data_IF_398369314075
#
_entry.id   IF_398369314075
#
_cell.length_a   1.000
_cell.length_b   1.000
_cell.length_c   1.000
_cell.angle_alpha   90.00
_cell.angle_beta   90.00
_cell.angle_gamma   90.00
#
_symmetry.space_group_name_H-M   'P 1'
#
loop_
_entity.id
_entity.type
_entity.pdbx_description
1 polymer ?
#
# COMPACT_ATOMS: atom_id res chain seq x y z
N UNK A 1 14.95 -12.64 -32.30
CA UNK A 1 13.88 -12.12 -31.89
C UNK A 1 14.21 -11.21 -30.62
N UNK A 2 13.64 -9.84 -30.99
CA UNK A 2 14.36 -8.61 -29.97
C UNK A 2 13.27 -8.69 -29.13
N UNK A 3 13.51 -8.28 -27.78
CA UNK A 3 12.63 -8.00 -26.89
C UNK A 3 11.72 -6.60 -27.41
N UNK A 4 10.07 -6.23 -26.36
CA UNK A 4 9.58 -5.57 -26.33
C UNK A 4 9.99 -3.97 -25.77
N UNK A 5 9.49 -2.95 -26.35
CA UNK A 5 10.30 -1.46 -25.91
C UNK A 5 8.92 -1.27 -25.01
N UNK A 6 9.00 -0.81 -23.51
CA UNK A 6 8.38 -0.61 -22.70
C UNK A 6 8.48 1.00 -23.39
N UNK A 7 7.15 2.05 -23.95
CA UNK A 7 6.56 2.94 -23.51
C UNK A 7 6.37 3.62 -22.16
N UNK A 8 6.67 4.83 -22.09
CA UNK A 8 6.47 5.60 -20.63
C UNK A 8 5.37 6.04 -20.45
N UNK A 9 4.57 5.77 -19.32
CA UNK A 9 3.16 6.43 -19.38
C UNK A 9 3.34 7.48 -18.47
N UNK A 10 3.42 9.12 -19.31
CA UNK A 10 3.43 10.31 -19.67
C UNK A 10 1.62 10.58 -20.00
N UNK A 11 0.78 10.18 -20.10
CA UNK A 11 -0.21 11.25 -20.77
C UNK A 11 -1.83 10.37 -20.34
N UNK A 12 -1.88 10.90 -18.81
CA UNK A 12 -3.05 10.79 -18.31
C UNK A 12 -3.59 11.68 -17.45
N UNK A 13 -3.75 13.05 -18.27
CA UNK A 13 -4.88 14.02 -17.35
C UNK A 13 -4.98 14.62 -18.53
N UNK A 14 -5.97 15.20 -19.40
CA UNK A 14 -6.34 16.00 -20.26
C UNK A 14 -7.80 15.91 -20.88
N UNK A 15 -8.77 16.82 -20.67
CA UNK A 15 -9.97 16.45 -21.20
C UNK A 15 -11.19 16.09 -20.20
N UNK A 16 -12.10 16.52 -20.08
CA UNK A 16 -12.82 17.69 -20.02
C UNK A 16 -14.19 18.15 -19.59
N UNK A 17 -14.87 19.53 -20.07
CA UNK A 17 -16.16 19.75 -20.49
C UNK A 17 -16.60 20.31 -18.94
N UNK A 18 -17.13 21.57 -19.44
CA UNK A 18 -17.54 22.15 -20.31
C UNK A 18 -18.91 22.24 -19.35
N UNK A 19 -19.39 23.64 -19.01
CA UNK A 19 -20.57 23.85 -18.10
C UNK A 19 -20.42 25.30 -18.32
N UNK A 20 -20.74 26.67 -19.11
CA UNK A 20 -22.03 27.01 -19.82
C UNK A 20 -23.21 27.23 -18.02
N UNK A 21 -23.78 28.23 -18.19
CA UNK A 21 -25.10 28.76 -17.79
C UNK A 21 -24.50 29.16 -15.96
N UNK A 22 -24.71 30.23 -15.41
CA UNK A 22 -26.02 31.23 -15.83
C UNK A 22 -25.60 32.49 -15.10
N UNK A 23 -26.42 33.59 -16.63
CA UNK A 23 -26.39 34.43 -16.32
C UNK A 23 -27.61 35.10 -15.28
N UNK A 24 -27.33 36.15 -14.02
CA UNK A 24 -28.18 36.42 -13.58
C UNK A 24 -28.14 37.89 -13.67
N UNK A 25 -28.70 38.48 -14.44
CA UNK A 25 -29.31 39.95 -14.07
C UNK A 25 -30.06 40.07 -13.45
N UNK A 26 -29.42 40.77 -12.21
CA UNK A 26 -31.15 41.37 -11.29
C UNK A 26 -30.97 42.96 -11.84
N UNK A 27 -32.13 42.79 -12.85
CA UNK A 27 -32.34 44.21 -12.92
C UNK A 27 -33.61 44.52 -12.10
N UNK A 28 -33.92 45.83 -11.09
CA UNK A 28 -34.65 46.17 -10.72
C UNK A 28 -34.14 47.87 -10.23
N UNK A 29 -34.88 48.73 -10.46
CA UNK A 29 -36.35 49.30 -11.23
C UNK A 29 -36.09 50.95 -11.43
N UNK A 30 -37.27 51.11 -12.72
CA UNK A 30 -37.50 52.13 -13.42
C UNK A 30 -38.47 52.78 -12.61
N UNK A 31 -38.13 54.16 -12.24
CA UNK A 31 -39.30 55.27 -12.27
C UNK A 31 -38.91 56.51 -12.22
N UNK A 32 -39.55 56.64 -13.67
CA UNK A 32 -40.49 57.99 -14.17
C UNK A 32 -41.14 58.61 -13.09
N UNK A 33 -41.10 59.76 -13.39
CA UNK A 33 -42.34 60.73 -13.45
C UNK A 33 -42.44 61.42 -14.66
N UNK A 34 -44.08 61.27 -15.28
CA UNK A 34 -44.36 62.15 -16.77
C UNK A 34 -44.49 63.72 -15.90
N UNK A 35 -44.67 64.73 -16.54
CA UNK A 35 -45.13 66.01 -17.01
C UNK A 35 -46.44 66.98 -15.89
N UNK A 36 -46.16 67.47 -15.47
CA UNK A 36 -47.32 68.49 -15.91
C UNK A 36 -47.17 69.72 -15.96
N UNK A 37 -47.42 70.28 -17.06
CA UNK A 37 -46.95 71.70 -17.54
C UNK A 37 -47.76 72.70 -16.62
N UNK A 38 -47.35 73.98 -16.28
CA UNK A 38 -48.10 74.59 -16.62
C UNK A 38 -47.43 76.19 -16.96
N UNK A 39 -48.13 76.98 -17.59
CA UNK A 39 -47.38 78.53 -18.48
C UNK A 39 -47.76 79.20 -17.79
N UNK A 40 -46.82 80.37 -18.22
CA UNK A 40 -46.73 81.96 -17.74
C UNK A 40 -45.69 82.14 -16.88
N UNK A 41 -45.16 83.18 -17.23
CA UNK A 41 -45.37 84.40 -17.76
C UNK A 41 -44.23 84.85 -18.57
N UNK A 42 -44.04 85.68 -19.55
CA UNK A 42 -43.13 86.40 -19.86
C UNK A 42 -42.57 87.80 -18.80
N UNK A 43 -41.59 88.54 -18.78
CA UNK A 43 -41.25 89.43 -18.91
C UNK A 43 -39.83 89.76 -18.25
N UNK A 44 -38.79 90.52 -18.46
CA UNK A 44 -37.36 90.65 -18.14
C UNK A 44 -36.51 89.53 -18.48
N UNK A 45 -35.95 89.43 -19.78
CA UNK A 45 -34.80 88.94 -20.31
C UNK A 45 -34.01 89.94 -21.15
N UNK A 46 -32.84 90.57 -20.21
CA UNK A 46 -31.56 91.13 -21.12
C UNK A 46 -31.01 92.02 -19.97
N UNK A 47 -30.56 91.74 -18.69
CA UNK A 47 -29.68 92.09 -18.21
C UNK A 47 -28.94 91.56 -16.98
N UNK A 48 -28.49 90.26 -16.62
CA UNK A 48 -28.52 89.86 -15.71
C UNK A 48 -26.98 88.06 -16.17
N UNK A 49 -26.96 88.40 -17.75
CA UNK A 49 -26.16 86.85 -18.15
C UNK A 49 -24.98 86.89 -17.74
N UNK A 50 -24.06 87.91 -17.28
CA UNK A 50 -22.67 87.53 -16.89
C UNK A 50 -22.58 86.57 -15.95
N UNK A 51 -22.98 86.86 -14.58
CA UNK A 51 -22.59 86.38 -13.44
C UNK A 51 -23.43 85.37 -13.26
N UNK A 52 -24.46 85.06 -13.75
CA UNK A 52 -25.41 83.45 -13.44
C UNK A 52 -24.43 82.56 -14.58
N UNK A 53 -23.45 82.68 -15.67
CA UNK A 53 -22.68 81.93 -16.24
C UNK A 53 -21.45 81.94 -15.30
N UNK A 54 -20.85 82.47 -14.02
CA UNK A 54 -19.84 82.55 -13.30
C UNK A 54 -19.84 81.41 -12.61
N UNK A 55 -21.36 82.29 -11.79
CA UNK A 55 -21.93 80.64 -11.26
C UNK A 55 -21.77 79.78 -11.24
N UNK A 56 -22.71 79.10 -12.77
CA UNK A 56 -22.66 77.95 -13.07
C UNK A 56 -21.49 77.09 -13.74
N UNK A 57 -20.46 78.39 -14.26
CA UNK A 57 -19.25 77.34 -14.52
C UNK A 57 -18.09 77.40 -12.98
N UNK A 58 -18.20 77.72 -11.74
CA UNK A 58 -18.21 77.14 -10.51
C UNK A 58 -18.49 76.26 -10.18
N UNK A 59 -20.13 75.91 -10.16
CA UNK A 59 -20.49 74.83 -9.86
C UNK A 59 -19.74 73.63 -10.84
N UNK A 60 -20.02 73.95 -12.05
CA UNK A 60 -19.21 72.61 -12.81
C UNK A 60 -17.52 72.46 -12.59
N UNK A 61 -16.91 73.61 -12.00
CA UNK A 61 -15.37 73.10 -11.68
C UNK A 61 -15.85 72.39 -10.10
N UNK A 62 -16.39 72.81 -9.41
CA UNK A 62 -17.10 71.91 -8.27
C UNK A 62 -16.95 70.54 -8.20
N UNK A 63 -17.81 70.49 -9.54
CA UNK A 63 -18.03 68.80 -9.64
C UNK A 63 -16.96 67.94 -10.53
N UNK A 64 -16.98 68.53 -11.28
CA UNK A 64 -15.21 68.54 -11.45
C UNK A 64 -13.89 67.71 -10.19
N UNK A 65 -13.96 68.83 -9.62
CA UNK A 65 -13.70 68.42 -8.74
C UNK A 65 -13.79 67.28 -7.59
N UNK A 66 -14.44 67.41 -7.61
CA UNK A 66 -15.59 66.18 -6.13
C UNK A 66 -15.43 64.41 -6.98
N UNK A 67 -15.91 64.81 -8.60
CA UNK A 67 -15.93 63.71 -9.64
C UNK A 67 -14.32 62.92 -9.54
N UNK A 68 -13.29 64.08 -9.35
CA UNK A 68 -11.87 63.81 -9.42
C UNK A 68 -11.25 63.14 -7.88
N UNK A 69 -12.29 63.47 -6.96
CA UNK A 69 -11.39 63.47 -5.78
C UNK A 69 -11.93 61.90 -5.60
N UNK A 70 -13.73 61.87 -5.98
CA UNK A 70 -14.41 60.49 -5.51
C UNK A 70 -13.86 59.20 -6.35
N UNK A 71 -13.18 59.39 -7.52
CA UNK A 71 -12.67 58.34 -8.40
C UNK A 71 -11.40 58.09 -8.03
N UNK A 72 -10.51 59.41 -7.21
CA UNK A 72 -9.15 58.94 -7.16
C UNK A 72 -9.61 58.15 -5.51
N UNK A 73 -10.31 58.43 -4.89
CA UNK A 73 -10.66 57.59 -3.80
C UNK A 73 -10.72 56.09 -4.06
N UNK A 74 -11.78 55.91 -4.64
CA UNK A 74 -12.25 54.64 -4.91
C UNK A 74 -11.49 53.88 -5.71
N UNK A 75 -10.49 54.36 -6.68
CA UNK A 75 -9.64 53.65 -6.88
C UNK A 75 -8.00 53.43 -6.22
N UNK A 76 -8.06 54.98 -5.32
CA UNK A 76 -7.05 53.99 -4.38
C UNK A 76 -7.92 52.71 -3.36
N UNK A 77 -9.08 53.09 -2.99
CA UNK A 77 -9.63 51.49 -2.23
C UNK A 77 -9.74 50.73 -2.99
N UNK A 78 -9.73 50.23 -4.38
CA UNK A 78 -9.82 48.90 -5.23
C UNK A 78 -8.32 48.68 -5.43
N UNK A 79 -7.47 49.39 -5.19
CA UNK A 79 -6.27 49.10 -5.14
C UNK A 79 -5.75 48.91 -3.78
N UNK A 80 -5.85 49.40 -2.93
CA UNK A 80 -5.77 48.80 -1.50
C UNK A 80 -6.46 47.45 -1.44
N UNK A 81 -7.79 47.16 -1.37
CA UNK A 81 -7.94 46.03 -1.72
C UNK A 81 -7.46 44.54 -2.65
N UNK A 82 -6.74 44.88 -4.24
CA UNK A 82 -6.04 44.09 -5.14
C UNK A 82 -4.78 43.74 -4.26
N UNK A 83 -4.49 44.56 -3.42
CA UNK A 83 -3.08 44.54 -2.89
C UNK A 83 -3.55 43.56 -1.76
N UNK A 84 -3.85 43.37 -0.74
CA UNK A 84 -4.85 42.74 0.13
C UNK A 84 -4.76 41.00 -0.19
N UNK A 85 -5.76 40.99 -1.16
CA UNK A 85 -6.03 39.52 -2.14
C UNK A 85 -4.79 39.38 -2.51
N UNK A 86 -3.83 39.56 -3.40
CA UNK A 86 -2.33 39.14 -4.21
C UNK A 86 -1.60 39.20 -2.50
N UNK A 87 -1.65 39.51 -1.33
CA UNK A 87 -0.72 39.11 -0.16
C UNK A 87 -1.69 37.60 0.40
N UNK A 88 -2.70 38.06 0.17
CA UNK A 88 -3.71 36.21 0.82
C UNK A 88 -3.28 35.31 -0.26
N UNK A 89 -3.30 35.77 -1.38
CA UNK A 89 -2.91 34.69 -2.26
C UNK A 89 -1.74 34.08 -2.01
N UNK A 90 -0.90 34.60 -1.37
CA UNK A 90 0.44 34.99 -1.80
C UNK A 90 1.17 33.99 -0.51
N UNK A 91 0.29 34.25 1.13
CA UNK A 91 0.63 33.60 1.97
C UNK A 91 -0.06 32.18 1.66
N UNK A 92 -1.43 31.73 1.27
CA UNK A 92 -1.80 30.91 1.07
C UNK A 92 -0.41 29.44 -0.20
N UNK A 93 -0.50 30.45 -0.78
CA UNK A 93 0.40 29.54 -2.35
C UNK A 93 1.95 28.64 -0.87
N UNK A 94 2.09 29.85 -0.30
CA UNK A 94 3.81 29.42 0.46
C UNK A 94 2.77 28.44 1.28
N UNK A 95 2.22 29.00 1.75
CA UNK A 95 1.82 27.31 2.90
C UNK A 95 1.49 26.21 1.92
N UNK A 96 0.74 26.13 0.69
CA UNK A 96 0.64 24.98 -0.01
C UNK A 96 2.22 24.43 -0.56
N UNK A 97 2.98 25.24 -0.73
CA UNK A 97 4.22 25.23 -1.34
C UNK A 97 4.71 24.19 -0.46
N UNK A 98 4.83 24.89 0.70
CA UNK A 98 5.32 23.78 2.36
C UNK A 98 4.99 22.77 2.38
N UNK A 99 3.64 22.30 2.10
CA UNK A 99 2.88 21.41 2.46
C UNK A 99 3.21 20.27 1.20
N UNK A 100 3.09 20.76 0.04
CA UNK A 100 3.76 19.82 -1.19
C UNK A 100 5.28 19.31 -0.73
N UNK A 101 6.39 19.94 -0.37
CA UNK A 101 7.38 19.82 0.11
C UNK A 101 7.14 18.67 1.07
N UNK A 102 6.34 18.63 2.10
CA UNK A 102 6.33 17.63 3.14
C UNK A 102 5.88 16.17 2.63
N UNK A 103 5.18 16.56 1.82
CA UNK A 103 4.00 15.27 1.16
C UNK A 103 5.71 14.82 0.09
N UNK A 104 5.93 15.14 -0.97
CA UNK A 104 6.95 15.01 -1.41
C UNK A 104 8.28 13.95 -0.39
N UNK A 105 8.57 14.69 0.68
CA UNK A 105 9.28 14.02 1.29
C UNK A 105 8.98 12.93 2.47
N UNK A 106 7.62 12.98 2.72
CA UNK A 106 7.16 11.71 3.30
C UNK A 106 7.01 10.83 2.20
N UNK A 107 6.52 10.83 1.19
CA UNK A 107 6.68 9.78 -0.04
C UNK A 107 7.86 9.26 -0.59
N UNK A 108 9.21 10.23 -0.21
CA UNK A 108 10.38 9.56 -0.78
C UNK A 108 10.72 8.68 0.55
N UNK A 109 10.08 9.30 1.52
CA UNK A 109 10.20 8.26 2.68
C UNK A 109 9.80 6.86 2.46
N UNK A 110 8.48 6.69 2.09
CA UNK A 110 7.61 5.69 2.18
C UNK A 110 8.18 4.68 0.83
N UNK A 111 8.58 5.10 -0.23
CA UNK A 111 9.31 4.31 -1.31
C UNK A 111 10.51 3.69 -0.92
N UNK A 112 11.39 4.29 -0.35
CA UNK A 112 12.68 3.93 0.17
C UNK A 112 11.91 2.61 1.26
N UNK A 113 11.24 2.99 1.86
CA UNK A 113 11.18 1.32 3.24
C UNK A 113 10.40 0.40 2.40
N UNK A 114 9.74 0.65 0.89
CA UNK A 114 9.11 -0.04 0.54
C UNK A 114 10.16 -1.36 -0.51
N UNK A 115 10.66 -0.52 -1.11
CA UNK A 115 12.02 -0.98 -1.53
C UNK A 115 13.38 -1.54 -0.93
N UNK A 116 13.28 -0.98 0.64
CA UNK A 116 13.98 -2.45 1.33
C UNK A 116 13.31 -3.19 1.67
N UNK A 117 11.77 -3.45 2.20
CA UNK A 117 11.10 -4.30 2.18
C UNK A 117 10.92 -5.32 1.22
N UNK A 118 11.03 -4.70 0.47
CA UNK A 118 11.29 -5.82 -1.06
C UNK A 118 12.14 -6.52 -1.35
N UNK A 119 13.56 -5.56 -1.30
CA UNK A 119 14.88 -6.44 -0.93
C UNK A 119 14.97 -7.48 -0.15
N UNK A 120 14.29 -7.45 1.18
CA UNK A 120 14.54 -8.41 1.98
C UNK A 120 13.47 -9.23 2.22
N UNK A 121 12.35 -9.20 1.52
CA UNK A 121 11.71 -10.35 0.80
C UNK A 121 11.92 -11.22 -0.55
N UNK A 122 12.56 -10.62 -1.18
CA UNK A 122 12.74 -10.98 -2.27
C UNK A 122 13.56 -12.58 -2.81
N UNK A 123 14.49 -12.83 -1.19
CA UNK A 123 14.87 -14.38 -1.25
C UNK A 123 14.01 -15.52 -1.32
N UNK A 124 12.91 -15.18 -0.44
CA UNK A 124 12.16 -15.90 0.12
C UNK A 124 11.03 -15.65 -0.59
N UNK A 125 10.37 -15.17 -1.28
CA UNK A 125 8.88 -15.04 -2.23
C UNK A 125 9.46 -16.16 -3.01
N UNK A 126 8.51 -17.02 -3.22
CA UNK A 126 8.35 -17.56 -4.20
C UNK A 126 7.84 -17.00 -5.32
N UNK A 127 8.23 -17.47 -6.49
CA UNK A 127 7.39 -16.57 -8.09
C UNK A 127 5.97 -17.15 -7.81
N UNK A 128 5.03 -16.32 -7.46
CA UNK A 128 3.89 -16.73 -7.16
C UNK A 128 2.93 -15.23 -7.60
N UNK A 129 2.32 -15.61 -8.28
CA UNK A 129 0.91 -14.58 -8.90
C UNK A 129 0.27 -13.92 -7.29
N UNK A 130 -0.15 -12.84 -7.28
CA UNK A 130 -1.30 -12.63 -6.03
C UNK A 130 -2.51 -13.04 -6.04
N UNK A 131 -3.07 -13.72 -7.17
CA UNK A 131 -4.09 -14.64 -7.32
C UNK A 131 -4.20 -16.21 -7.38
N UNK A 132 -2.83 -16.35 -6.92
CA UNK A 132 -2.17 -17.63 -6.15
C UNK A 132 -2.27 -18.28 -4.82
N UNK A 133 -2.09 -16.65 -4.18
CA UNK A 133 -1.99 -16.68 -2.82
C UNK A 133 -3.43 -16.74 -2.16
N UNK A 134 -4.48 -17.10 -2.99
CA UNK A 134 -5.89 -17.38 -1.81
C UNK A 134 -5.46 -18.63 -0.58
N UNK A 135 -6.37 -17.94 0.04
CA UNK A 135 -6.13 -18.81 1.53
C UNK A 135 -7.77 -19.19 1.94
N UNK A 136 -8.28 -20.26 2.14
CA UNK A 136 -9.95 -21.34 2.38
C UNK A 136 -9.87 -20.92 3.46
N UNK A 137 -8.64 -20.79 4.38
CA UNK A 137 -9.01 -20.79 6.04
C UNK A 137 -7.75 -20.70 6.48
N UNK A 138 -7.81 -20.00 7.82
CA UNK A 138 -6.32 -19.46 8.43
C UNK A 138 -6.86 -19.28 10.49
N UNK A 139 -6.19 -20.02 10.65
CA UNK A 139 -6.99 -20.13 12.22
C UNK A 139 -5.84 -20.26 13.19
N UNK A 140 -5.66 -19.77 14.64
CA UNK A 140 -4.71 -20.57 15.56
C UNK A 140 -5.32 -21.67 16.00
N UNK A 141 -4.19 -23.00 16.10
CA UNK A 141 -4.54 -24.15 17.01
C UNK A 141 -5.04 -23.87 18.56
N UNK A 142 -5.75 -24.38 19.19
CA UNK A 142 -5.82 -24.75 20.30
C UNK A 142 -4.54 -24.70 21.39
N UNK A 143 -4.50 -23.59 22.15
CA UNK A 143 -3.08 -24.21 23.16
C UNK A 143 -3.30 -25.23 24.09
N UNK A 144 -2.57 -26.23 24.32
CA UNK A 144 -2.26 -27.21 25.47
C UNK A 144 -2.75 -26.87 26.50
N UNK A 145 -2.83 -27.28 27.57
CA UNK A 145 -3.40 -26.69 28.80
C UNK A 145 -1.69 -26.40 29.82
N UNK A 146 -0.98 -27.27 29.00
CA UNK A 146 0.25 -27.52 29.83
C UNK A 146 1.58 -26.65 28.93
N UNK A 147 0.83 -25.69 28.63
CA UNK A 147 1.86 -24.93 27.41
C UNK A 147 2.05 -23.64 28.47
N UNK A 148 3.09 -22.72 28.29
CA UNK A 148 2.78 -21.74 29.16
C UNK A 148 2.08 -20.29 28.55
N UNK A 149 1.27 -19.72 29.00
CA UNK A 149 0.72 -18.08 28.61
C UNK A 149 1.23 -17.52 27.68
N UNK A 150 2.80 -17.26 27.82
CA UNK A 150 3.52 -16.23 26.49
C UNK A 150 3.56 -17.36 25.58
N UNK A 151 3.76 -18.43 25.35
CA UNK A 151 4.41 -18.93 24.24
C UNK A 151 3.43 -19.11 22.90
N UNK A 152 3.83 -18.51 21.85
CA UNK A 152 2.84 -17.90 20.15
C UNK A 152 1.66 -19.45 20.23
N UNK A 153 1.15 -19.17 19.78
CA UNK A 153 0.17 -20.27 19.32
C UNK A 153 0.26 -20.78 17.92
N UNK A 154 0.38 -21.61 17.55
CA UNK A 154 1.08 -22.34 15.68
C UNK A 154 -0.57 -21.41 14.87
N UNK A 155 -0.14 -21.29 13.76
CA UNK A 155 -1.27 -20.83 12.77
C UNK A 155 -1.28 -21.81 11.96
N UNK A 156 -2.15 -22.73 11.65
CA UNK A 156 -2.68 -23.23 10.65
C UNK A 156 -3.23 -22.52 9.46
N UNK A 157 -2.60 -22.84 8.35
CA UNK A 157 -3.55 -22.28 7.15
C UNK A 157 -3.33 -23.37 5.94
N UNK A 158 -4.79 -22.93 5.61
CA UNK A 158 -5.51 -23.67 4.14
C UNK A 158 -5.45 -22.96 2.72
N UNK A 159 -4.28 -23.35 2.41
CA UNK A 159 -3.55 -22.64 1.09
C UNK A 159 -4.76 -22.88 -0.09
N UNK A 160 -5.57 -22.39 -1.07
CA UNK A 160 -6.44 -22.85 -1.89
C UNK A 160 -5.89 -23.49 -3.05
N UNK A 161 -4.80 -22.98 -3.39
CA UNK A 161 -3.91 -23.85 -4.28
C UNK A 161 -2.44 -24.87 -3.77
N UNK A 162 -3.10 -26.30 -4.06
CA UNK A 162 -1.56 -27.13 -3.65
C UNK A 162 -0.42 -26.52 -4.33
N UNK A 163 -0.27 -25.88 -5.76
CA UNK A 163 1.13 -25.42 -6.23
C UNK A 163 1.00 -24.53 -5.49
N UNK A 164 0.46 -23.26 -5.21
CA UNK A 164 1.09 -22.18 -4.15
C UNK A 164 2.01 -22.80 -2.69
N UNK A 165 1.02 -23.41 -2.22
CA UNK A 165 1.47 -24.24 -0.97
C UNK A 165 3.13 -24.97 -1.07
N UNK A 166 2.89 -25.77 -2.11
CA UNK A 166 4.61 -26.61 -2.36
C UNK A 166 5.55 -25.58 -2.42
N UNK A 167 5.31 -24.09 -3.52
CA UNK A 167 6.15 -22.60 -4.27
C UNK A 167 6.34 -22.83 -2.55
N UNK A 168 5.51 -22.13 -1.32
CA UNK A 168 6.48 -21.45 -0.45
C UNK A 168 7.29 -22.73 0.60
N UNK A 169 6.56 -23.80 0.80
CA UNK A 169 7.36 -24.65 1.58
C UNK A 169 8.75 -24.77 0.50
N UNK A 170 8.96 -24.70 -1.07
CA UNK A 170 10.29 -24.90 -1.62
C UNK A 170 11.20 -23.77 -1.31
N UNK A 171 10.39 -22.32 -1.22
CA UNK A 171 11.22 -21.30 -1.01
C UNK A 171 11.53 -21.32 0.11
N UNK A 172 11.17 -21.22 0.92
CA UNK A 172 11.59 -21.51 3.24
C UNK A 172 12.58 -22.45 2.92
N UNK A 173 12.63 -23.78 2.04
CA UNK A 173 13.75 -24.66 2.10
C UNK A 173 15.22 -24.19 1.51
N UNK A 174 14.48 -23.38 0.44
CA UNK A 174 15.67 -23.01 -0.12
C UNK A 174 16.46 -21.36 0.51
N UNK A 175 15.48 -20.86 1.26
CA UNK A 175 15.64 -20.01 1.91
C UNK A 175 16.97 -20.45 2.98
N UNK A 176 18.05 -19.02 3.16
CA UNK A 176 19.32 -19.86 3.86
C UNK A 176 18.50 -19.32 5.46
N UNK A 177 17.87 -18.29 5.35
CA UNK A 177 17.52 -17.55 6.80
C UNK A 177 16.31 -16.87 6.49
N UNK A 178 15.05 -16.63 7.04
CA UNK A 178 14.24 -15.55 7.01
C UNK A 178 14.47 -14.45 7.49
N UNK A 179 14.21 -13.30 6.96
CA UNK A 179 14.70 -11.71 7.32
C UNK A 179 14.56 -11.44 8.90
N UNK A 180 15.49 -10.49 9.29
CA UNK A 180 15.53 -10.60 11.04
C UNK A 180 14.20 -10.25 11.80
N UNK A 181 13.55 -9.91 11.29
CA UNK A 181 11.61 -9.21 11.60
C UNK A 181 10.84 -10.58 11.58
N UNK A 182 11.40 -11.90 10.80
CA UNK A 182 10.39 -13.32 10.95
C UNK A 182 11.81 -14.46 11.09
N UNK A 183 12.37 -13.91 11.48
CA UNK A 183 13.98 -15.20 12.16
C UNK A 183 13.51 -16.40 12.92
N UNK A 184 12.39 -16.07 14.27
CA UNK A 184 12.00 -16.91 14.93
C UNK A 184 10.65 -17.37 14.61
N UNK A 185 10.10 -17.68 12.79
CA UNK A 185 8.87 -18.20 12.33
C UNK A 185 9.66 -19.37 11.35
N UNK A 186 9.30 -20.48 11.63
CA UNK A 186 9.38 -21.73 11.15
C UNK A 186 7.84 -22.39 10.53
N UNK A 187 8.40 -22.58 9.06
CA UNK A 187 7.09 -22.99 8.29
C UNK A 187 7.14 -24.87 7.93
N UNK A 188 6.03 -25.59 8.32
CA UNK A 188 6.02 -26.78 8.08
C UNK A 188 4.97 -26.88 7.36
N UNK A 189 5.16 -28.34 6.74
CA UNK A 189 3.60 -29.33 6.39
C UNK A 189 3.04 -29.40 7.38
N UNK A 190 1.27 -29.38 7.36
CA UNK A 190 0.13 -30.40 8.28
C UNK A 190 0.20 -31.74 7.64
N UNK A 191 0.99 -32.36 8.40
CA UNK A 191 0.66 -33.86 8.04
C UNK A 191 -0.15 -34.63 9.07
N UNK A 192 -0.53 -35.76 8.97
CA UNK A 192 -1.08 -36.53 9.19
C UNK A 192 -0.64 -37.29 11.13
N UNK A 193 -1.07 -37.51 11.91
CA UNK A 193 -0.24 -37.99 13.03
C UNK A 193 0.63 -39.41 12.77
N UNK A 194 -0.46 -40.24 11.82
CA UNK A 194 0.10 -41.20 10.87
C UNK A 194 1.10 -41.20 9.85
N UNK A 195 1.08 -40.47 9.36
CA UNK A 195 2.56 -39.96 8.57
C UNK A 195 3.25 -39.39 9.27
N UNK A 196 3.44 -38.44 10.02
CA UNK A 196 4.51 -38.45 10.65
C UNK A 196 5.02 -39.34 11.95
N UNK A 197 4.06 -40.43 12.27
CA UNK A 197 4.58 -41.73 13.04
C UNK A 197 5.77 -42.70 12.35
N UNK A 198 4.98 -42.32 10.75
CA UNK A 198 5.79 -43.47 9.73
C UNK A 198 7.57 -42.60 9.36
N UNK A 199 7.39 -41.42 8.90
CA UNK A 199 8.21 -40.56 9.11
C UNK A 199 9.32 -40.64 10.30
N UNK A 200 9.09 -40.91 11.24
CA UNK A 200 9.89 -41.28 12.47
C UNK A 200 10.75 -42.13 12.41
N UNK A 201 10.16 -43.54 11.97
CA UNK A 201 10.87 -45.16 11.56
C UNK A 201 11.45 -44.35 11.05
N UNK A 202 11.30 -44.10 9.66
CA UNK A 202 12.75 -44.10 9.26
C UNK A 202 13.79 -42.58 9.18
N UNK A 203 13.81 -42.48 10.15
CA UNK A 203 15.08 -41.26 10.91
C UNK A 203 16.11 -42.15 10.65
N UNK A 204 16.64 -43.22 11.16
CA UNK A 204 17.61 -43.23 11.00
C UNK A 204 18.19 -43.48 9.66
N UNK A 205 17.29 -43.78 9.01
CA UNK A 205 18.03 -43.99 7.20
C UNK A 205 17.92 -42.59 6.82
N UNK A 206 17.11 -41.97 7.06
CA UNK A 206 17.38 -40.55 6.35
C UNK A 206 18.16 -39.77 7.08
N UNK A 207 19.01 -39.88 8.57
CA UNK A 207 20.10 -39.12 8.93
C UNK A 207 21.25 -39.77 7.58
N UNK A 208 21.34 -40.95 7.52
CA UNK A 208 22.30 -42.00 6.83
C UNK A 208 22.24 -41.27 5.78
N UNK A 209 21.23 -41.14 4.81
CA UNK A 209 21.01 -40.65 3.75
C UNK A 209 21.85 -38.85 3.60
N UNK A 210 21.09 -38.26 4.86
CA UNK A 210 21.54 -36.73 4.77
C UNK A 210 22.97 -36.44 4.98
N UNK A 211 23.70 -37.30 5.69
CA UNK A 211 25.59 -37.21 5.86
C UNK A 211 25.85 -37.99 4.86
N UNK A 212 25.57 -38.44 3.86
CA UNK A 212 25.56 -39.09 2.40
C UNK A 212 25.47 -38.38 1.62
N UNK A 213 24.78 -37.02 1.18
CA UNK A 213 24.04 -35.87 0.14
C UNK A 213 23.44 -36.88 -0.40
N UNK A 214 22.89 -38.08 -0.43
CA UNK A 214 22.08 -38.87 -1.15
C UNK A 214 20.10 -37.92 -0.66
N UNK A 215 19.82 -37.50 -2.21
CA UNK A 215 18.46 -37.16 -1.94
C UNK A 215 17.06 -38.36 -1.45
N UNK A 216 16.62 -37.81 -1.06
CA UNK A 216 14.97 -38.40 -1.07
C UNK A 216 13.84 -37.59 -1.09
N UNK A 217 12.69 -38.46 -1.18
CA UNK A 217 11.19 -38.09 -0.95
C UNK A 217 10.42 -38.98 0.09
N UNK A 218 9.12 -38.39 0.28
CA UNK A 218 8.34 -39.20 1.60
C UNK A 218 6.70 -38.83 0.96
N UNK A 219 5.42 -40.12 0.52
CA UNK A 219 4.14 -39.78 1.12
C UNK A 219 4.14 -40.72 1.61
N UNK A 220 4.39 -41.96 1.41
CA UNK A 220 4.53 -43.00 2.69
C UNK A 220 5.50 -44.02 2.87
N UNK A 221 6.32 -44.15 1.91
CA UNK A 221 7.53 -45.12 1.82
C UNK A 221 8.50 -43.82 1.42
N UNK A 222 9.69 -44.18 1.39
CA UNK A 222 11.04 -43.60 1.31
C UNK A 222 11.39 -43.82 -0.22
N UNK A 223 11.41 -42.70 -0.59
CA UNK A 223 11.86 -42.89 -2.09
C UNK A 223 13.28 -41.97 -2.45
N UNK A 224 14.48 -42.71 -2.55
CA UNK A 224 15.81 -42.72 -2.60
C UNK A 224 15.89 -42.30 -4.45
N UNK A 225 16.75 -41.53 -4.66
CA UNK A 225 17.32 -41.65 -6.68
C UNK A 225 19.21 -42.13 -6.01
N UNK A 226 19.33 -43.48 -6.99
CA UNK A 226 20.64 -43.86 -6.57
C UNK A 226 21.10 -44.56 -7.98
N UNK A 227 22.23 -44.40 -8.16
CA UNK A 227 22.38 -44.86 -9.78
C UNK A 227 21.71 -44.74 -10.87
N UNK A 228 20.91 -43.66 -10.83
CA UNK A 228 20.09 -43.40 -12.24
C UNK A 228 18.62 -44.28 -12.04
N UNK A 229 18.63 -44.86 -10.70
CA UNK A 229 17.35 -45.41 -10.55
C UNK A 229 16.80 -44.99 -9.32
N UNK A 230 14.93 -45.23 -8.85
CA UNK A 230 14.36 -44.91 -8.03
C UNK A 230 14.01 -46.13 -7.48
N UNK A 231 14.86 -46.05 -6.15
CA UNK A 231 14.80 -47.37 -5.36
C UNK A 231 13.53 -47.06 -4.02
N UNK A 232 12.46 -47.80 -3.88
CA UNK A 232 11.58 -47.59 -3.02
C UNK A 232 11.44 -48.38 -1.64
N UNK A 233 11.78 -48.06 -0.89
CA UNK A 233 11.44 -48.85 0.47
C UNK A 233 10.87 -48.38 1.20
N UNK A 234 9.79 -49.64 1.63
CA UNK A 234 8.73 -49.38 2.43
C UNK A 234 8.29 -49.75 4.17
N UNK A 235 9.43 -50.77 4.13
CA UNK A 235 10.07 -50.97 5.85
C UNK A 235 11.19 -50.65 6.18
N UNK A 236 11.19 -50.20 7.49
CA UNK A 236 12.89 -49.50 7.60
C UNK A 236 13.79 -50.83 8.24
N UNK A 237 13.11 -52.01 8.47
CA UNK A 237 14.24 -52.81 8.09
C UNK A 237 14.94 -53.17 7.29
N UNK A 238 14.45 -53.47 6.12
CA UNK A 238 15.13 -53.41 4.57
C UNK A 238 15.75 -52.42 4.31
N UNK A 239 15.24 -51.19 4.66
CA UNK A 239 16.21 -49.58 4.43
C UNK A 239 17.12 -49.71 5.06
N UNK A 240 17.58 -50.55 6.05
CA UNK A 240 18.74 -50.24 7.04
C UNK A 240 19.70 -51.51 6.18
N UNK A 241 19.28 -52.49 5.72
CA UNK A 241 20.32 -53.83 5.25
C UNK A 241 20.52 -53.11 3.36
N UNK A 242 19.89 -52.16 2.92
CA UNK A 242 20.13 -51.82 1.98
C UNK A 242 21.15 -50.99 2.04
N UNK A 243 20.67 -49.76 3.35
CA UNK A 243 22.58 -48.83 3.27
C UNK A 243 23.77 -49.54 3.93
N UNK A 244 23.36 -50.50 4.75
CA UNK A 244 24.74 -51.63 4.58
C UNK A 244 25.19 -52.28 3.39
N UNK A 245 24.25 -53.00 2.59
CA UNK A 245 24.96 -53.42 1.43
C UNK A 245 25.40 -52.08 0.08
N UNK A 246 25.16 -50.85 0.90
CA UNK A 246 25.84 -49.47 -0.08
C UNK A 246 26.88 -49.13 0.75
N UNK A 247 27.21 -49.61 1.95
CA UNK A 247 28.51 -48.97 2.35
C UNK A 247 28.30 -47.94 3.30
N UNK A 248 26.80 -47.51 3.41
CA UNK A 248 26.63 -45.86 3.83
C UNK A 248 26.63 -45.84 5.45
N UNK A 249 26.40 -46.99 5.87
CA UNK A 249 26.50 -47.11 7.43
C UNK A 249 27.47 -48.04 8.07
N UNK A 250 28.14 -47.18 9.02
CA UNK A 250 29.47 -47.40 9.88
C UNK A 250 29.25 -47.92 10.73
N UNK A 251 29.97 -49.06 10.70
CA UNK A 251 30.41 -50.37 11.24
C UNK A 251 29.70 -50.33 12.72
N UNK A 252 28.60 -50.55 12.73
CA UNK A 252 27.45 -51.12 14.24
C UNK A 252 27.87 -49.51 15.17
N UNK A 253 28.01 -48.50 14.86
CA UNK A 253 27.47 -47.26 15.67
C UNK A 253 26.45 -46.93 15.19
N UNK A 254 25.45 -46.91 15.84
CA UNK A 254 23.79 -46.47 15.72
C UNK A 254 24.11 -44.73 15.45
N UNK A 255 23.91 -43.84 14.64
CA UNK A 255 24.10 -42.56 15.37
C UNK A 255 23.27 -41.94 16.57
N UNK A 256 23.91 -41.65 17.22
CA UNK A 256 23.90 -41.31 18.64
C UNK A 256 22.17 -40.60 18.60
N UNK A 257 21.01 -41.50 19.15
CA UNK A 257 19.68 -40.92 19.19
C UNK A 257 20.02 -39.57 20.47
N UNK A 258 20.17 -38.81 20.08
CA UNK A 258 20.41 -37.28 20.53
C UNK A 258 18.57 -37.10 21.11
N UNK A 259 18.05 -37.83 21.77
CA UNK A 259 16.90 -37.01 22.69
C UNK A 259 15.31 -37.57 22.29
N UNK A 260 14.87 -38.68 22.70
CA UNK A 260 13.44 -39.00 22.26
C UNK A 260 13.16 -38.24 23.67
N UNK A 261 12.17 -36.78 23.00
CA UNK A 261 11.39 -36.33 24.05
C UNK A 261 10.51 -37.63 24.62
N UNK A 262 10.58 -37.74 26.04
CA UNK A 262 9.76 -39.04 26.94
C UNK A 262 8.42 -38.47 26.56
N UNK A 263 7.76 -39.78 25.95
CA UNK A 263 6.41 -40.38 25.69
C UNK A 263 5.47 -40.08 26.63
N UNK A 264 5.01 -38.91 26.99
CA UNK A 264 3.91 -38.30 27.76
C UNK A 264 2.65 -39.15 27.40
N UNK A 265 2.65 -40.20 28.10
CA UNK A 265 1.13 -40.82 27.67
C UNK A 265 0.26 -40.06 28.58
N UNK A 266 -0.66 -39.40 27.42
CA UNK A 266 -1.78 -38.61 28.45
C UNK A 266 -2.53 -40.15 28.39
N UNK A 267 -3.11 -39.87 29.92
CA UNK A 267 -3.53 -40.81 30.49
C UNK A 267 -5.41 -39.96 30.34
N UNK A 268 -5.80 -40.46 29.56
CA UNK A 268 -7.31 -40.37 29.25
C UNK A 268 -8.21 -40.70 30.01
N UNK A 269 -8.11 -41.64 31.11
CA UNK A 269 -8.91 -41.77 31.82
C UNK A 269 -9.33 -41.09 33.20
N UNK A 270 -8.99 -39.73 33.44
CA UNK A 270 -9.34 -38.65 33.94
C UNK A 270 -9.35 -37.62 33.56
N UNK A 271 -10.16 -37.65 32.61
CA UNK A 271 -11.80 -36.15 32.55
C UNK A 271 -12.63 -36.95 31.97
#
# INVERSE_FOLDING_TARGET
MAPPKFQRASDFFRQGKGGKQRLEQDGSGSRSPTHTSDAGSDTDMRQATADDLSVSEKRLAAMLQDLRTSMKTDFQAAVSDMRKDIHEVGTRVNALEEKTDELCHMNDTIVEKIQRMDADNKPIQPNLEVADLRLDRAHRVPKPQNLAQEVPRDIVTRLHYYSAKEAILTAQRKASAMPPTHENISLFADLSPTTMARRREFINITKCLRNNKIGWGFPTKLLIWRNGSLIKIEDPALGMDKLKTWGLFPDGKAPHTQTSLKKVTADWSKA
#
